data_IF_755385433576
#
_entry.id   IF_755385433576
#
_cell.length_a   1.000
_cell.length_b   1.000
_cell.length_c   1.000
_cell.angle_alpha   90.00
_cell.angle_beta   90.00
_cell.angle_gamma   90.00
#
_symmetry.space_group_name_H-M   'P 1'
#
loop_
_entity.id
_entity.type
_entity.pdbx_description
1 polymer ?
#
# COMPACT_ATOMS: atom_id res chain seq x y z
N UNK A 1 29.44 -37.88 -10.05
CA UNK A 1 28.89 -36.35 -9.57
C UNK A 1 30.26 -35.70 -9.54
N UNK A 2 30.80 -34.71 -10.28
CA UNK A 2 31.61 -33.71 -9.34
C UNK A 2 31.50 -32.74 -9.03
N UNK A 3 31.81 -32.45 -7.68
CA UNK A 3 31.33 -31.48 -6.59
C UNK A 3 31.93 -30.12 -6.99
N UNK A 4 31.43 -29.16 -7.39
CA UNK A 4 32.01 -28.35 -7.90
C UNK A 4 32.51 -27.48 -6.51
N UNK A 5 34.23 -27.13 -6.60
CA UNK A 5 34.90 -26.40 -5.68
C UNK A 5 34.27 -25.87 -4.60
N UNK A 6 34.16 -25.91 -3.37
CA UNK A 6 33.41 -24.71 -2.40
C UNK A 6 34.17 -23.32 -2.32
N UNK A 7 35.30 -23.15 -3.24
CA UNK A 7 36.05 -21.88 -3.46
C UNK A 7 35.06 -20.45 -3.23
N UNK A 8 33.77 -20.55 -4.12
CA UNK A 8 33.34 -19.24 -3.92
C UNK A 8 32.52 -19.00 -2.51
N UNK A 9 31.77 -20.36 -1.91
CA UNK A 9 31.21 -20.46 -0.76
C UNK A 9 32.52 -19.96 0.62
N UNK A 10 33.39 -19.84 0.40
CA UNK A 10 34.10 -19.22 1.56
C UNK A 10 35.17 -18.60 1.23
N UNK A 11 34.93 -17.58 -0.22
CA UNK A 11 35.23 -16.22 -0.27
C UNK A 11 34.40 -15.48 0.30
N UNK A 12 32.99 -15.75 -0.23
CA UNK A 12 31.86 -15.01 0.39
C UNK A 12 31.69 -15.12 2.19
N UNK A 13 31.95 -16.71 2.48
CA UNK A 13 31.91 -16.60 4.09
C UNK A 13 32.81 -15.39 4.98
N UNK A 14 34.07 -15.70 3.82
CA UNK A 14 35.03 -15.08 4.63
C UNK A 14 34.93 -13.13 4.36
N UNK A 15 33.86 -12.69 3.63
CA UNK A 15 33.82 -11.63 3.03
C UNK A 15 32.72 -11.06 4.16
N UNK A 16 31.71 -12.12 4.42
CA UNK A 16 30.57 -12.05 5.44
C UNK A 16 31.25 -11.46 6.70
N UNK A 17 31.92 -11.83 7.22
CA UNK A 17 32.35 -12.65 8.39
C UNK A 17 33.67 -11.03 8.68
N UNK A 18 33.95 -10.28 7.61
CA UNK A 18 34.85 -9.43 7.95
C UNK A 18 33.85 -8.37 8.07
N UNK A 19 32.58 -7.87 7.55
CA UNK A 19 31.62 -7.17 7.21
C UNK A 19 30.56 -7.29 8.93
N UNK A 20 30.35 -8.54 9.45
CA UNK A 20 30.22 -8.91 10.72
C UNK A 20 31.27 -8.00 11.51
N UNK A 21 32.12 -8.47 11.47
CA UNK A 21 33.37 -7.82 12.36
C UNK A 21 33.49 -6.31 12.62
N UNK A 22 33.19 -5.75 11.61
CA UNK A 22 33.14 -4.55 11.05
C UNK A 22 32.25 -3.70 11.81
N UNK A 23 30.74 -4.38 11.78
CA UNK A 23 29.53 -3.82 12.34
C UNK A 23 29.77 -3.88 13.53
N UNK A 24 29.74 -5.17 14.33
CA UNK A 24 29.97 -4.98 15.95
C UNK A 24 31.18 -4.06 16.12
N UNK A 25 32.15 -4.04 15.66
CA UNK A 25 32.84 -3.23 15.99
C UNK A 25 32.31 -1.44 16.28
N UNK A 26 31.69 -1.09 15.09
CA UNK A 26 30.76 0.24 14.74
C UNK A 26 29.99 0.28 16.14
N UNK A 27 28.92 -1.14 16.57
CA UNK A 27 27.98 -0.74 17.31
C UNK A 27 28.45 -0.88 18.62
N UNK A 28 29.46 -1.62 18.90
CA UNK A 28 30.54 -0.97 20.32
C UNK A 28 30.77 0.10 20.39
N UNK A 29 31.21 0.65 19.46
CA UNK A 29 31.69 2.15 18.99
C UNK A 29 30.42 3.50 19.56
N UNK A 30 29.36 2.95 18.42
CA UNK A 30 27.70 3.61 18.97
C UNK A 30 27.42 3.77 20.47
N UNK A 31 27.45 2.80 21.03
CA UNK A 31 27.22 2.19 22.35
C UNK A 31 27.96 2.87 23.51
N UNK A 32 29.41 2.72 22.96
CA UNK A 32 30.67 3.28 23.74
C UNK A 32 30.37 4.68 23.56
N UNK A 33 29.78 5.28 22.82
CA UNK A 33 29.75 6.93 22.54
C UNK A 33 28.92 7.49 23.15
N UNK A 34 27.48 6.55 23.19
CA UNK A 34 26.62 6.83 24.12
C UNK A 34 26.62 6.59 25.38
N UNK A 35 27.22 5.91 25.74
CA UNK A 35 27.96 5.59 27.70
C UNK A 35 27.96 7.01 27.98
N UNK A 36 29.83 7.39 27.06
CA UNK A 36 30.48 8.39 27.25
C UNK A 36 29.87 9.56 27.38
N UNK A 37 28.69 10.03 25.96
CA UNK A 37 28.21 11.26 26.28
C UNK A 37 27.59 11.42 27.66
N UNK A 38 26.58 10.15 28.45
CA UNK A 38 26.14 10.09 29.72
C UNK A 38 26.48 10.06 31.00
N UNK A 39 27.84 10.17 30.31
CA UNK A 39 29.07 9.98 31.79
C UNK A 39 28.65 10.71 32.55
N UNK A 40 28.68 12.42 32.11
CA UNK A 40 28.67 13.40 33.33
C UNK A 40 27.86 13.43 34.25
N UNK A 41 26.13 13.20 33.28
CA UNK A 41 25.01 12.88 34.21
C UNK A 41 24.86 12.33 35.47
N UNK A 42 25.91 10.59 35.28
CA UNK A 42 25.96 9.59 36.03
C UNK A 42 27.09 10.06 36.70
N UNK A 43 28.37 10.51 36.56
CA UNK A 43 29.03 10.82 37.72
C UNK A 43 29.73 12.48 38.10
N UNK A 44 28.88 13.44 37.82
CA UNK A 44 28.85 14.90 37.71
C UNK A 44 26.99 15.23 38.62
N UNK A 45 26.49 14.35 38.56
CA UNK A 45 25.02 15.13 38.56
C UNK A 45 24.58 16.00 37.65
N UNK A 46 25.18 16.10 36.19
CA UNK A 46 24.64 16.76 35.45
C UNK A 46 22.60 16.67 35.06
N UNK A 47 21.91 17.55 34.37
CA UNK A 47 20.63 17.02 33.69
C UNK A 47 20.89 15.94 33.25
N UNK A 48 20.22 15.15 33.02
CA UNK A 48 19.49 14.03 32.56
C UNK A 48 19.01 13.76 31.43
N UNK A 49 18.11 14.50 31.36
CA UNK A 49 16.82 15.15 30.38
C UNK A 49 17.36 15.84 28.79
N UNK A 50 18.01 16.21 28.58
CA UNK A 50 18.63 17.29 27.33
C UNK A 50 19.89 16.35 26.91
N UNK A 51 20.82 15.34 27.65
CA UNK A 51 21.34 13.92 27.12
C UNK A 51 20.98 13.16 26.43
N UNK A 52 19.39 12.53 26.53
CA UNK A 52 18.93 11.53 26.55
C UNK A 52 18.53 11.60 25.15
N UNK A 53 18.25 12.52 24.62
CA UNK A 53 18.03 12.52 22.82
C UNK A 53 19.00 12.26 21.89
N UNK A 54 20.32 12.70 22.05
CA UNK A 54 21.41 12.01 21.38
C UNK A 54 22.12 10.68 21.01
N UNK A 55 21.36 9.96 22.68
CA UNK A 55 22.11 8.98 23.10
C UNK A 55 20.73 7.71 22.50
N UNK A 56 19.84 8.28 22.31
CA UNK A 56 18.43 7.41 21.58
C UNK A 56 18.75 7.62 20.30
N UNK A 57 19.62 8.40 19.52
CA UNK A 57 19.49 8.39 18.04
C UNK A 57 20.95 7.44 18.57
N UNK A 58 21.85 7.44 18.62
CA UNK A 58 23.34 6.50 18.99
C UNK A 58 22.78 4.97 19.16
N UNK A 59 21.91 5.02 19.85
CA UNK A 59 21.10 3.54 20.04
C UNK A 59 20.62 2.53 19.12
N UNK A 60 19.37 3.90 18.62
CA UNK A 60 18.59 3.18 17.88
C UNK A 60 19.64 3.04 16.71
N UNK A 61 20.68 3.76 15.85
CA UNK A 61 21.56 3.73 14.67
C UNK A 61 22.45 2.18 15.41
N UNK A 62 22.80 1.78 16.43
CA UNK A 62 23.77 1.02 16.46
C UNK A 62 22.75 -0.15 16.53
N UNK A 63 21.37 -0.16 16.00
CA UNK A 63 20.18 -1.60 16.63
C UNK A 63 20.30 -1.65 15.11
N UNK A 64 19.91 -0.92 14.20
CA UNK A 64 19.85 -0.53 12.73
C UNK A 64 21.04 -1.14 12.37
N UNK A 65 22.28 -1.12 12.54
CA UNK A 65 24.12 -1.44 11.80
C UNK A 65 23.70 -2.97 11.27
N UNK A 66 22.56 -4.05 12.26
CA UNK A 66 22.91 -5.07 11.45
C UNK A 66 22.17 -5.95 10.61
N UNK A 67 21.29 -4.29 10.58
CA UNK A 67 20.20 -4.61 8.94
C UNK A 67 20.86 -4.32 7.97
N UNK A 68 21.90 -3.44 7.71
CA UNK A 68 22.43 -3.43 6.76
C UNK A 68 23.50 -4.74 6.46
N UNK A 69 23.76 -5.47 7.00
CA UNK A 69 24.71 -6.78 7.12
C UNK A 69 23.59 -7.53 6.18
N UNK A 70 22.67 -8.58 6.76
CA UNK A 70 21.87 -9.07 6.36
C UNK A 70 20.72 -8.98 4.89
N UNK A 71 20.55 -7.32 4.63
CA UNK A 71 19.89 -6.57 3.68
C UNK A 71 19.12 -6.99 3.21
N UNK A 72 17.77 -8.35 3.68
CA UNK A 72 16.85 -8.91 2.81
C UNK A 72 15.54 -7.99 2.79
N UNK A 73 14.51 -8.91 2.44
CA UNK A 73 13.17 -7.58 2.36
C UNK A 73 12.39 -7.20 3.16
N UNK A 74 12.66 -7.47 4.57
CA UNK A 74 12.33 -6.89 6.06
C UNK A 74 13.57 -5.91 6.51
N UNK A 75 14.59 -6.21 6.42
CA UNK A 75 15.80 -5.45 6.68
C UNK A 75 15.52 -4.33 5.93
N UNK A 76 15.37 -4.14 4.66
CA UNK A 76 15.18 -3.10 3.72
C UNK A 76 13.99 -2.39 4.22
N UNK A 77 13.32 -2.98 4.58
CA UNK A 77 11.70 -2.79 4.52
C UNK A 77 12.07 -1.14 6.56
N UNK A 78 12.61 -2.22 7.39
CA UNK A 78 12.74 -1.52 8.65
C UNK A 78 14.14 -0.35 8.89
N UNK A 79 14.84 -0.14 7.76
CA UNK A 79 15.87 0.58 7.44
C UNK A 79 15.25 2.23 6.24
N UNK A 80 14.12 1.69 5.45
CA UNK A 80 13.82 2.57 4.69
C UNK A 80 12.28 3.06 5.41
N UNK A 81 12.02 2.54 6.64
CA UNK A 81 11.08 3.09 7.67
C UNK A 81 11.82 3.89 8.42
N UNK A 82 12.98 3.91 9.26
CA UNK A 82 13.78 4.50 9.81
C UNK A 82 14.38 5.70 9.59
N UNK A 83 14.94 5.79 8.28
CA UNK A 83 15.49 6.59 7.29
C UNK A 83 14.23 7.71 6.98
N UNK A 84 12.84 7.14 6.37
CA UNK A 84 11.86 7.87 6.48
C UNK A 84 11.14 8.79 7.66
N UNK A 85 11.26 8.02 8.65
CA UNK A 85 10.95 8.68 10.07
C UNK A 85 11.79 9.87 10.60
N UNK A 86 13.26 9.58 10.04
CA UNK A 86 14.14 10.38 10.67
C UNK A 86 14.31 11.43 9.58
N UNK A 87 13.83 11.41 8.66
CA UNK A 87 14.64 12.69 7.71
C UNK A 87 14.22 14.30 8.32
N UNK A 88 12.53 14.34 8.24
CA UNK A 88 11.70 15.51 9.02
C UNK A 88 12.04 16.46 9.70
N UNK A 89 12.05 15.45 11.19
CA UNK A 89 13.30 15.48 12.49
C UNK A 89 14.10 16.26 11.96
N UNK A 90 15.03 15.76 11.52
CA UNK A 90 16.59 16.10 10.87
C UNK A 90 16.68 17.22 10.53
N UNK A 91 15.55 17.72 9.45
CA UNK A 91 15.43 18.95 8.22
C UNK A 91 15.03 19.67 9.51
N UNK A 92 14.21 19.55 10.81
CA UNK A 92 13.70 20.53 11.61
C UNK A 92 14.95 21.07 12.33
N UNK A 93 16.26 20.61 12.61
CA UNK A 93 16.68 20.23 13.73
C UNK A 93 18.32 21.40 12.70
N UNK A 94 18.03 21.13 11.04
CA UNK A 94 18.86 21.66 10.07
C UNK A 94 18.70 23.20 10.60
N UNK A 95 17.10 23.42 10.50
CA UNK A 95 16.40 24.51 10.11
C UNK A 95 16.81 25.58 11.73
N UNK A 96 16.38 24.61 12.97
CA UNK A 96 16.12 25.90 13.88
C UNK A 96 17.79 26.43 14.06
N UNK A 97 18.65 25.17 14.18
CA UNK A 97 19.85 25.41 14.21
C UNK A 97 20.77 26.14 12.83
N UNK A 98 20.21 27.13 12.44
CA UNK A 98 20.19 27.60 10.99
C UNK A 98 21.24 29.48 11.96
N UNK A 99 22.55 29.70 11.64
CA UNK A 99 23.11 31.00 12.10
C UNK A 99 24.27 31.15 11.00
N UNK A 100 25.03 32.37 11.39
CA UNK A 100 26.02 32.34 10.85
C UNK A 100 27.55 31.75 11.73
N UNK A 101 28.16 31.77 10.81
CA UNK A 101 29.84 31.13 11.27
C UNK A 101 29.93 29.60 11.40
N UNK A 102 29.86 28.88 12.20
CA UNK A 102 29.76 27.39 12.72
C UNK A 102 28.59 26.78 12.47
N UNK A 103 27.13 27.22 13.09
CA UNK A 103 26.10 27.44 12.46
C UNK A 103 25.85 26.85 10.94
N UNK A 104 26.00 27.55 10.21
CA UNK A 104 25.99 27.46 8.77
C UNK A 104 26.34 26.11 8.52
N UNK A 105 27.50 25.66 8.88
CA UNK A 105 28.37 24.40 8.15
C UNK A 105 27.20 23.44 9.26
N UNK A 106 26.91 23.37 10.23
CA UNK A 106 25.96 22.18 10.99
C UNK A 106 25.39 22.20 10.25
N UNK A 107 24.02 23.36 10.46
CA UNK A 107 22.93 23.50 9.69
C UNK A 107 23.16 22.87 7.89
N UNK A 108 23.94 22.94 7.25
CA UNK A 108 24.06 22.53 5.77
C UNK A 108 24.27 20.86 5.86
N UNK A 109 24.84 20.75 7.30
CA UNK A 109 25.09 18.89 7.11
C UNK A 109 24.38 18.01 7.96
N UNK A 110 23.57 18.85 8.82
CA UNK A 110 21.99 18.49 8.83
C UNK A 110 21.34 18.36 7.73
N UNK A 111 21.24 19.55 7.28
CA UNK A 111 20.67 19.39 5.88
C UNK A 111 21.03 18.13 4.83
N UNK A 112 22.31 17.92 4.45
CA UNK A 112 22.88 17.04 3.57
C UNK A 112 22.12 15.15 3.91
N UNK A 113 22.12 15.53 5.35
CA UNK A 113 21.76 14.10 6.07
C UNK A 113 20.48 14.38 5.54
N UNK A 114 19.84 15.10 5.85
CA UNK A 114 17.81 14.78 5.81
C UNK A 114 17.65 14.61 4.16
N UNK A 115 18.26 15.44 3.23
CA UNK A 115 18.22 14.87 2.26
C UNK A 115 18.73 13.69 1.52
N UNK A 116 19.91 12.99 2.16
CA UNK A 116 20.17 11.67 1.94
C UNK A 116 19.29 10.30 2.50
N UNK A 117 18.75 10.42 3.51
CA UNK A 117 17.75 10.02 4.29
C UNK A 117 16.35 9.90 3.58
N UNK A 118 15.97 11.16 2.95
CA UNK A 118 15.27 11.18 1.94
C UNK A 118 15.00 10.53 0.73
N UNK A 119 16.76 10.10 0.27
CA UNK A 119 16.72 9.96 -1.44
C UNK A 119 17.07 8.32 -1.01
N UNK A 120 17.52 7.80 0.24
CA UNK A 120 17.37 6.47 0.81
C UNK A 120 16.46 5.73 0.62
N UNK A 121 15.27 6.30 1.61
CA UNK A 121 13.97 5.99 2.27
C UNK A 121 12.87 6.28 0.15
N UNK A 122 13.63 6.87 -0.91
CA UNK A 122 12.87 6.77 -2.02
C UNK A 122 13.33 5.82 -2.97
N UNK A 123 14.63 5.09 -2.20
CA UNK A 123 15.33 3.93 -3.20
C UNK A 123 14.69 2.59 -2.71
N UNK A 124 14.42 2.91 -1.21
CA UNK A 124 14.15 1.38 -0.65
C UNK A 124 13.10 0.87 -1.15
N UNK A 125 12.08 1.96 -0.86
CA UNK A 125 10.89 2.00 -1.04
C UNK A 125 9.59 2.48 -1.63
N UNK A 126 10.39 2.62 -2.92
CA UNK A 126 10.09 2.98 -3.91
C UNK A 126 9.38 1.89 -5.60
N UNK A 127 9.72 0.34 -5.16
CA UNK A 127 9.18 -0.29 -6.18
C UNK A 127 8.51 -0.90 -6.19
N UNK A 128 7.16 -0.62 -5.13
CA UNK A 128 6.09 -1.57 -5.47
C UNK A 128 5.14 -0.78 -4.73
N UNK A 129 3.92 -0.53 -5.07
CA UNK A 129 2.71 -0.04 -4.73
C UNK A 129 2.60 -0.04 -2.99
N UNK A 130 2.55 -0.77 -2.70
CA UNK A 130 2.29 -1.49 -1.16
C UNK A 130 3.81 -1.00 -0.26
N UNK A 131 4.87 -0.80 -1.13
CA UNK A 131 6.24 -0.38 -0.31
C UNK A 131 6.19 1.03 -0.50
N UNK A 132 5.28 2.28 -1.49
CA UNK A 132 5.00 3.28 -1.40
C UNK A 132 4.05 3.76 -0.43
N UNK A 133 2.85 3.15 -0.23
CA UNK A 133 1.81 3.18 1.13
C UNK A 133 2.46 2.49 2.13
N UNK A 134 3.54 2.24 2.59
CA UNK A 134 4.19 1.80 3.84
C UNK A 134 5.45 3.07 4.15
N UNK A 135 5.63 3.86 2.92
CA UNK A 135 6.58 4.51 2.97
C UNK A 135 5.81 6.00 3.38
N UNK A 136 4.16 5.99 2.75
CA UNK A 136 3.60 7.35 3.02
C UNK A 136 2.90 7.19 4.21
N UNK A 137 2.60 6.26 5.24
CA UNK A 137 2.55 6.04 6.64
C UNK A 137 3.49 5.86 7.88
N UNK A 138 4.45 5.71 7.17
CA UNK A 138 6.18 5.84 7.86
C UNK A 138 6.12 7.22 7.71
N UNK A 139 6.15 8.18 6.61
CA UNK A 139 6.24 9.88 6.63
C UNK A 139 5.22 10.25 7.45
N UNK A 140 3.94 9.92 8.17
CA UNK A 140 2.85 10.36 8.89
C UNK A 140 3.89 10.40 10.35
N UNK A 141 4.17 9.54 11.02
CA UNK A 141 4.95 9.38 12.28
C UNK A 141 6.27 10.37 12.46
N UNK A 142 7.00 10.30 10.88
CA UNK A 142 7.90 11.31 10.58
C UNK A 142 7.72 12.38 10.99
N UNK A 143 6.69 13.06 10.16
CA UNK A 143 6.03 14.45 10.39
C UNK A 143 5.61 14.75 12.00
N UNK A 144 4.92 13.52 12.65
CA UNK A 144 4.70 13.97 13.90
C UNK A 144 5.85 14.09 14.89
N UNK A 145 6.86 13.22 14.52
CA UNK A 145 8.04 13.71 15.48
C UNK A 145 8.55 15.31 14.95
N UNK A 146 8.41 15.43 13.88
CA UNK A 146 9.35 16.74 13.23
C UNK A 146 8.38 18.44 13.98
N UNK A 147 6.81 17.75 13.82
CA UNK A 147 5.97 18.60 14.80
C UNK A 147 6.15 19.10 15.86
N UNK A 148 6.47 17.73 17.04
CA UNK A 148 7.02 17.93 18.44
C UNK A 148 7.89 18.93 18.36
N UNK A 149 9.18 18.72 17.30
CA UNK A 149 10.25 19.28 17.74
C UNK A 149 10.35 20.55 17.33
N UNK A 150 9.48 20.63 16.01
CA UNK A 150 9.46 21.92 16.25
C UNK A 150 8.45 23.34 16.87
N UNK A 151 7.42 22.23 17.64
CA UNK A 151 6.75 22.91 19.00
C UNK A 151 7.71 23.02 19.95
N UNK A 152 8.38 22.12 20.36
CA UNK A 152 9.49 22.49 21.51
C UNK A 152 10.79 22.75 21.19
N UNK A 153 10.83 23.66 20.49
CA UNK A 153 12.25 24.45 20.17
C UNK A 153 11.92 25.79 19.52
N UNK A 154 10.87 26.30 19.18
CA UNK A 154 10.04 27.50 18.89
C UNK A 154 10.35 27.87 17.61
N UNK A 155 10.34 26.82 16.71
CA UNK A 155 10.42 27.26 15.43
C UNK A 155 9.62 28.26 14.39
N UNK A 156 10.35 29.05 13.65
CA UNK A 156 9.15 29.97 13.17
C UNK A 156 8.39 29.51 11.39
N UNK A 157 7.54 30.38 11.80
CA UNK A 157 6.24 29.64 10.67
C UNK A 157 6.50 29.78 8.97
N UNK A 158 7.96 30.32 8.69
CA UNK A 158 8.46 29.96 7.46
C UNK A 158 9.29 28.30 7.40
N UNK A 159 9.78 27.98 8.71
CA UNK A 159 10.90 26.60 8.74
C UNK A 159 9.46 25.72 9.27
N UNK A 160 8.14 25.94 9.90
CA UNK A 160 7.40 25.10 9.62
C UNK A 160 6.50 24.64 7.93
N UNK A 161 6.53 25.68 7.48
CA UNK A 161 5.74 25.73 6.12
C UNK A 161 7.06 24.91 5.63
N UNK A 162 8.14 24.98 5.46
CA UNK A 162 9.47 24.02 4.95
C UNK A 162 9.05 22.51 5.55
N UNK A 163 9.48 22.37 6.59
CA UNK A 163 9.72 21.21 6.83
C UNK A 163 8.27 20.09 6.69
N UNK A 164 6.86 20.96 6.97
CA UNK A 164 5.60 20.29 6.81
C UNK A 164 5.39 20.18 5.29
N UNK A 165 5.69 21.32 4.36
CA UNK A 165 5.40 21.53 2.66
C UNK A 165 6.12 19.85 1.86
N UNK A 166 7.39 19.94 2.78
CA UNK A 166 8.55 18.92 1.93
C UNK A 166 8.09 17.78 2.50
N UNK A 167 7.46 17.36 3.73
CA UNK A 167 6.77 16.23 3.78
C UNK A 167 5.62 15.68 3.36
N UNK A 168 4.84 16.64 3.19
CA UNK A 168 3.48 16.99 2.54
C UNK A 168 3.66 16.24 1.08
N UNK A 169 4.44 16.99 0.10
CA UNK A 169 5.19 17.10 -1.09
C UNK A 169 5.69 15.38 -1.16
N UNK A 170 6.18 14.63 0.02
CA UNK A 170 6.89 13.62 -0.29
C UNK A 170 6.07 11.77 -0.27
N UNK A 171 4.68 12.64 1.01
CA UNK A 171 4.06 11.80 1.36
C UNK A 171 2.51 11.65 0.93
N UNK A 172 2.00 12.82 0.15
CA UNK A 172 0.59 12.40 -0.35
C UNK A 172 0.56 11.63 -1.93
N UNK A 173 1.72 11.93 -2.68
CA UNK A 173 1.54 11.29 -3.72
C UNK A 173 1.86 9.65 -3.75
N UNK A 174 2.43 9.37 -2.43
CA UNK A 174 3.04 8.00 -1.85
C UNK A 174 1.16 7.21 -1.35
N UNK A 175 0.67 7.78 -0.26
CA UNK A 175 -0.55 7.65 -0.38
C UNK A 175 -1.96 7.67 -1.40
N UNK A 176 -1.76 8.41 -2.18
CA UNK A 176 -2.84 8.64 -3.17
C UNK A 176 -2.27 7.64 -4.35
N UNK A 177 -1.40 7.22 -4.34
CA UNK A 177 -1.16 6.18 -5.63
C UNK A 177 -1.92 5.09 -5.32
N UNK A 178 -2.16 4.77 -6.87
CA UNK A 178 -3.26 4.04 -7.35
C UNK A 178 -2.83 2.94 -7.70
N UNK A 179 -3.49 1.72 -7.59
CA UNK A 179 -3.14 0.54 -8.46
C UNK A 179 -3.29 0.74 -10.05
N UNK A 180 -2.44 0.00 -10.79
CA UNK A 180 -2.50 -0.02 -12.01
C UNK A 180 -3.70 -0.82 -12.86
N UNK A 181 -4.47 -1.36 -11.99
CA UNK A 181 -5.74 -1.71 -12.41
C UNK A 181 -6.92 -1.42 -11.55
N UNK A 182 -6.66 -0.20 -11.06
CA UNK A 182 -7.91 1.11 -10.35
C UNK A 182 -8.86 1.01 -11.63
N UNK A 183 -8.40 1.74 -12.85
CA UNK A 183 -9.20 2.33 -13.91
C UNK A 183 -10.33 1.24 -13.92
N UNK A 184 -9.51 -0.30 -14.34
CA UNK A 184 -10.03 -1.12 -14.85
C UNK A 184 -11.16 -1.89 -13.75
N UNK A 185 -10.73 -1.82 -12.72
CA UNK A 185 -11.54 -1.92 -11.52
C UNK A 185 -13.00 -1.03 -11.05
N UNK A 186 -12.50 0.39 -11.37
CA UNK A 186 -14.31 1.36 -11.55
C UNK A 186 -14.63 0.74 -12.12
N UNK A 187 -14.60 0.53 -13.68
CA UNK A 187 -15.06 0.38 -14.55
C UNK A 187 -16.01 -0.71 -14.64
N UNK A 188 -15.39 -2.01 -14.00
CA UNK A 188 -15.85 -3.07 -13.90
C UNK A 188 -17.18 -3.18 -12.65
N UNK A 189 -16.77 -2.04 -11.57
CA UNK A 189 -17.84 -1.75 -10.44
C UNK A 189 -19.23 -1.36 -11.06
N UNK A 190 -18.63 0.21 -11.61
CA UNK A 190 -19.88 0.28 -12.64
C UNK A 190 -20.90 -0.53 -13.24
N UNK A 191 -19.90 -1.47 -14.18
CA UNK A 191 -20.59 -1.96 -14.91
C UNK A 191 -21.62 -3.29 -14.72
N UNK A 192 -21.09 -3.29 -13.61
CA UNK A 192 -21.64 -4.77 -12.72
C UNK A 192 -22.97 -4.09 -11.83
N UNK A 193 -22.83 -3.04 -11.07
CA UNK A 193 -24.17 -2.63 -10.79
C UNK A 193 -24.95 -1.83 -11.69
N UNK A 194 -24.85 -1.91 -12.64
CA UNK A 194 -25.60 -1.20 -13.98
C UNK A 194 -26.77 -3.14 -14.89
N UNK A 195 -26.03 -3.84 -14.82
CA UNK A 195 -26.52 -5.10 -14.86
C UNK A 195 -27.36 -5.84 -14.35
N UNK A 196 -26.78 -5.46 -12.94
CA UNK A 196 -27.22 -6.34 -11.71
C UNK A 196 -28.71 -5.37 -11.49
N UNK A 197 -28.74 -3.91 -11.46
CA UNK A 197 -29.98 -3.39 -11.44
C UNK A 197 -31.14 -3.90 -13.58
N UNK A 198 -30.48 -4.04 -14.03
CA UNK A 198 -31.03 -4.36 -15.13
C UNK A 198 -31.73 -6.16 -15.07
N UNK A 199 -31.23 -6.68 -14.49
CA UNK A 199 -31.03 -7.82 -14.30
C UNK A 199 -32.62 -8.35 -13.20
N UNK A 200 -32.63 -7.40 -12.14
CA UNK A 200 -33.40 -7.18 -10.95
C UNK A 200 -34.89 -7.12 -11.68
N UNK A 201 -34.73 -5.99 -12.73
CA UNK A 201 -36.04 -5.23 -12.86
C UNK A 201 -36.53 -6.44 -14.02
N UNK A 202 -35.74 -6.72 -14.61
CA UNK A 202 -36.13 -7.88 -15.44
C UNK A 202 -37.01 -9.29 -14.60
N UNK A 203 -36.67 -9.62 -13.45
CA UNK A 203 -37.12 -10.71 -13.04
C UNK A 203 -38.40 -10.12 -12.21
N UNK A 204 -38.92 -8.81 -12.04
CA UNK A 204 -40.03 -8.47 -11.88
C UNK A 204 -41.03 -8.88 -12.96
N UNK A 205 -40.84 -9.33 -14.02
CA UNK A 205 -41.51 -9.51 -15.29
C UNK A 205 -41.43 -10.73 -15.58
N UNK A 206 -40.48 -12.08 -15.00
CA UNK A 206 -40.99 -13.54 -15.36
C UNK A 206 -39.40 -14.08 -14.87
N UNK A 207 -39.85 -15.21 -15.43
CA UNK A 207 -38.67 -16.72 -14.61
C UNK A 207 -37.82 -17.27 -15.49
N UNK A 208 -36.33 -17.13 -15.64
CA UNK A 208 -35.66 -17.00 -16.72
C UNK A 208 -33.87 -17.26 -16.79
N UNK A 209 -34.14 -16.10 -15.52
CA UNK A 209 -32.53 -15.11 -15.33
C UNK A 209 -31.46 -15.96 -14.29
N UNK A 210 -31.78 -17.49 -13.75
CA UNK A 210 -31.00 -18.04 -12.87
C UNK A 210 -29.11 -18.10 -13.02
N UNK A 211 -29.08 -18.34 -14.30
CA UNK A 211 -28.17 -18.52 -15.31
C UNK A 211 -27.27 -17.22 -14.89
N UNK A 212 -27.65 -16.58 -15.65
CA UNK A 212 -27.27 -14.27 -15.50
C UNK A 212 -27.08 -14.35 -14.18
N UNK A 213 -27.88 -14.70 -13.30
CA UNK A 213 -27.68 -14.29 -11.66
C UNK A 213 -26.46 -15.10 -11.01
N UNK A 214 -26.41 -16.53 -11.40
CA UNK A 214 -25.08 -17.19 -11.04
C UNK A 214 -23.54 -16.29 -11.83
N UNK A 215 -23.77 -16.30 -13.13
CA UNK A 215 -22.38 -15.34 -13.99
C UNK A 215 -22.21 -14.01 -13.20
N UNK A 216 -23.39 -13.34 -12.86
CA UNK A 216 -23.04 -11.63 -11.97
C UNK A 216 -22.16 -12.49 -10.57
N UNK A 217 -23.06 -13.02 -9.95
CA UNK A 217 -22.25 -13.93 -8.62
C UNK A 217 -20.75 -14.31 -8.56
N UNK A 218 -20.49 -14.42 -9.57
CA UNK A 218 -18.73 -15.19 -9.69
C UNK A 218 -18.36 -14.40 -10.54
N UNK A 219 -18.67 -13.07 -11.63
CA UNK A 219 -18.06 -12.04 -11.68
C UNK A 219 -17.80 -11.15 -10.44
N UNK A 220 -18.51 -10.85 -9.50
CA UNK A 220 -18.19 -10.54 -8.53
C UNK A 220 -17.59 -10.88 -7.29
N UNK A 221 -17.45 -12.30 -7.42
CA UNK A 221 -16.10 -12.93 -6.73
C UNK A 221 -14.80 -13.17 -6.81
N UNK A 222 -15.00 -12.58 -8.60
CA UNK A 222 -13.47 -13.04 -9.26
C UNK A 222 -13.17 -11.78 -9.85
N UNK A 223 -14.17 -10.87 -10.30
CA UNK A 223 -13.79 -9.58 -10.92
C UNK A 223 -13.26 -8.58 -9.70
N UNK A 224 -12.74 -8.42 -8.97
CA UNK A 224 -12.47 -7.51 -7.76
C UNK A 224 -10.66 -8.47 -8.14
N UNK A 225 -10.47 -9.18 -8.17
CA UNK A 225 -9.18 -9.37 -8.69
C UNK A 225 -8.43 -9.38 -10.09
N UNK A 226 -9.34 -10.25 -10.87
CA UNK A 226 -8.88 -9.85 -12.33
C UNK A 226 -10.36 -9.03 -13.02
N UNK A 227 -9.84 -7.77 -12.97
CA UNK A 227 -11.52 -7.03 -13.79
C UNK A 227 -11.42 -7.41 -15.03
N UNK A 228 -10.66 -7.84 -15.82
CA UNK A 228 -10.70 -8.30 -17.51
C UNK A 228 -11.86 -9.33 -17.62
N UNK A 229 -11.52 -10.26 -16.65
CA UNK A 229 -11.91 -11.78 -16.55
C UNK A 229 -13.42 -11.06 -16.15
N UNK A 230 -13.85 -10.30 -15.39
CA UNK A 230 -15.06 -10.07 -14.23
C UNK A 230 -16.18 -9.41 -15.52
N UNK A 231 -15.20 -8.50 -16.01
CA UNK A 231 -16.21 -7.76 -17.47
C UNK A 231 -16.45 -9.12 -18.55
N UNK A 232 -15.92 -10.16 -19.13
CA UNK A 232 -16.18 -11.17 -19.75
C UNK A 232 -17.15 -12.09 -18.95
N UNK A 233 -17.42 -12.24 -17.70
CA UNK A 233 -18.29 -12.84 -16.93
C UNK A 233 -19.90 -12.06 -16.98
N UNK A 234 -19.46 -10.82 -17.19
CA UNK A 234 -20.45 -9.41 -17.00
C UNK A 234 -21.18 -9.60 -18.36
N UNK A 235 -20.11 -9.54 -19.41
CA UNK A 235 -20.81 -9.86 -20.92
C UNK A 235 -21.73 -11.36 -21.53
N UNK A 236 -21.08 -12.64 -20.85
CA UNK A 236 -21.77 -13.50 -20.63
C UNK A 236 -23.04 -13.54 -20.05
N UNK A 237 -23.04 -13.37 -19.11
CA UNK A 237 -24.69 -12.74 -18.11
C UNK A 237 -25.59 -11.68 -18.77
N UNK A 238 -25.36 -10.88 -19.59
CA UNK A 238 -26.00 -10.33 -20.36
C UNK A 238 -26.56 -11.10 -21.78
N UNK A 239 -25.36 -11.81 -22.28
CA UNK A 239 -25.99 -12.57 -23.64
C UNK A 239 -26.75 -13.46 -22.87
N UNK A 240 -26.88 -14.16 -21.92
CA UNK A 240 -27.70 -14.96 -21.39
C UNK A 240 -29.21 -14.52 -21.16
N UNK A 241 -28.82 -13.39 -20.47
CA UNK A 241 -30.32 -12.24 -20.44
C UNK A 241 -31.08 -12.61 -21.57
N UNK A 242 -29.91 -11.58 -22.51
CA UNK A 242 -31.05 -11.88 -23.71
C UNK A 242 -31.44 -12.98 -25.30
N UNK A 243 -30.66 -14.24 -24.40
CA UNK A 243 -31.08 -15.45 -24.64
C UNK A 243 -32.34 -16.13 -24.32
N UNK A 244 -32.71 -15.60 -22.36
CA UNK A 244 -33.80 -15.73 -21.74
C UNK A 244 -35.04 -14.87 -22.48
N UNK A 245 -34.53 -14.17 -22.44
CA UNK A 245 -35.54 -13.34 -23.30
C UNK A 245 -36.55 -13.52 -24.70
N UNK A 246 -35.42 -13.70 -25.24
CA UNK A 246 -35.59 -14.28 -26.49
C UNK A 246 -36.50 -15.54 -26.59
N UNK A 247 -36.30 -16.93 -25.79
CA UNK A 247 -36.76 -18.21 -25.41
C UNK A 247 -38.08 -17.71 -24.68
N UNK A 248 -37.98 -16.61 -24.04
CA UNK A 248 -39.64 -16.22 -23.08
C UNK A 248 -40.82 -15.86 -23.98
N UNK A 249 -40.29 -15.10 -24.80
CA UNK A 249 -41.21 -14.61 -26.31
C UNK A 249 -42.08 -15.70 -26.95
N UNK A 250 -40.55 -16.89 -27.52
CA UNK A 250 -41.26 -17.95 -27.93
C UNK A 250 -42.02 -18.77 -27.25
N UNK A 251 -41.81 -19.17 -26.10
CA UNK A 251 -42.55 -19.98 -25.25
C UNK A 251 -43.96 -19.07 -25.23
N UNK A 252 -44.08 -18.02 -24.80
CA UNK A 252 -45.41 -16.91 -25.22
C UNK A 252 -46.02 -17.36 -26.16
N UNK A 253 -45.68 -17.42 -27.44
CA UNK A 253 -46.59 -17.63 -28.41
C UNK A 253 -47.10 -19.04 -28.90
N UNK A 254 -46.01 -20.28 -28.59
CA UNK A 254 -46.73 -21.48 -28.51
C UNK A 254 -47.41 -21.30 -27.61
N UNK A 255 -47.43 -21.02 -26.09
CA UNK A 255 -48.75 -21.18 -25.41
C UNK A 255 -49.86 -20.79 -25.95
N UNK A 256 -50.01 -19.23 -26.66
CA UNK A 256 -50.92 -18.64 -27.49
C UNK A 256 -51.36 -19.52 -28.52
N UNK A 257 -50.63 -20.21 -29.50
CA UNK A 257 -51.14 -21.10 -29.93
C UNK A 257 -52.06 -22.65 -30.03
N UNK A 258 -50.95 -23.10 -28.83
CA UNK A 258 -52.01 -24.13 -27.72
C UNK A 258 -53.05 -23.60 -27.19
N UNK A 259 -53.03 -23.00 -26.65
CA UNK A 259 -54.54 -22.13 -26.38
C UNK A 259 -55.33 -22.48 -27.28
N UNK A 260 -55.06 -21.94 -28.06
CA UNK A 260 -56.24 -21.67 -28.94
C UNK A 260 -56.22 -22.72 -29.87
N UNK A 261 -55.32 -23.66 -29.89
CA UNK A 261 -55.87 -24.99 -30.50
C UNK A 261 -56.58 -25.70 -29.32
N UNK A 262 -56.27 -25.85 -28.10
CA UNK A 262 -57.21 -26.22 -27.63
C UNK A 262 -59.29 -26.03 -27.13
N UNK A 263 -59.09 -24.22 -27.24
CA UNK A 263 -60.06 -23.87 -27.48
C UNK A 263 -61.22 -24.26 -28.60
N UNK A 264 -60.19 -24.49 -29.71
CA UNK A 264 -60.95 -24.69 -31.30
C UNK A 264 -61.62 -26.22 -30.71
N UNK A 265 -60.87 -27.45 -30.25
CA UNK A 265 -60.77 -28.59 -29.94
C UNK A 265 -62.09 -28.52 -29.01
N UNK A 266 -62.86 -27.73 -27.77
CA UNK A 266 -63.53 -27.45 -26.85
C UNK A 266 -64.69 -27.36 -27.46
N UNK A 267 -64.85 -26.19 -28.62
CA UNK A 267 -65.91 -25.62 -29.43
C UNK A 267 -66.57 -26.85 -30.36
N UNK A 268 -65.52 -27.82 -30.75
CA UNK A 268 -65.66 -29.06 -31.57
C UNK A 268 -66.67 -30.19 -30.44
N UNK A 269 -66.32 -30.15 -29.33
CA UNK A 269 -66.91 -31.58 -28.20
C UNK A 269 -68.35 -30.57 -27.88
N UNK A 270 -68.51 -29.54 -27.58
CA UNK A 270 -69.34 -29.08 -27.44
C UNK A 270 -70.80 -29.22 -28.61
N UNK A 271 -70.62 -29.17 -29.69
CA UNK A 271 -71.59 -29.43 -31.16
C UNK A 271 -71.94 -31.00 -31.54
N UNK A 272 -70.71 -32.02 -30.49
CA UNK A 272 -70.78 -33.09 -30.62
C UNK A 272 -71.98 -33.77 -29.67
N UNK A 273 -72.63 -32.63 -28.60
CA UNK A 273 -73.67 -33.08 -27.20
C UNK A 273 -74.77 -32.52 -28.40
N UNK A 274 -75.29 -32.97 -29.36
CA UNK A 274 -76.55 -32.42 -29.93
C UNK A 274 -77.63 -32.69 -28.61
N UNK A 275 -79.24 -32.42 -29.39
CA UNK A 275 -80.12 -32.17 -27.92
C UNK A 275 -80.45 -33.21 -27.62
#
# INVERSE_FOLDING_TARGET
>A
MVLLPDYPEKVVLAHRLRVERLALACTLLLIGGGGWWLSPAVIDGAEMLPRIGPVLVLFTSALLLPDLIDYGPVERSRLGAAANIAWPSVLAFAGIHHGPGDGLVASLMLAAVAAFLWKFTGHLLGGSLQTRRWRGLTSIAGLAIAIAVLVSMGGDAVLWAVVIGASLVTMAPDLLAKDDDHAARAQFAIRLEEVEARILSLREGGSGLEQSASLLKTAREEGWKDPSRGMVLIAQAEIEVERSQAVAVDLDAIRSDALEAVKRAEEVTVDALGP
#
